data_IF_561151696552
#
_entry.id   IF_561151696552
#
_cell.length_a   1.000
_cell.length_b   1.000
_cell.length_c   1.000
_cell.angle_alpha   90.00
_cell.angle_beta   90.00
_cell.angle_gamma   90.00
#
_symmetry.space_group_name_H-M   'P 1'
#
loop_
_entity.id
_entity.type
_entity.pdbx_description
1 polymer ?
#
# COMPACT_ATOMS: atom_id res chain seq x y z
N UNK A 1 -12.87 0.24 0.40
CA UNK A 1 -11.39 -0.44 0.18
C UNK A 1 -11.71 -1.39 -1.29
N UNK A 2 -10.82 -1.78 -1.77
CA UNK A 2 -10.79 -2.55 -2.84
C UNK A 2 -12.10 -1.97 -4.11
N UNK A 3 -12.66 -1.60 -4.21
CA UNK A 3 -13.92 -0.67 -5.10
C UNK A 3 -13.45 0.53 -6.09
N UNK A 4 -12.84 1.53 -4.84
CA UNK A 4 -12.55 3.30 -4.91
C UNK A 4 -11.30 3.57 -4.23
N UNK A 5 -10.99 3.17 -3.33
CA UNK A 5 -9.72 3.31 -2.58
C UNK A 5 -9.00 1.89 -2.63
N UNK A 6 -7.64 2.45 -2.95
CA UNK A 6 -6.90 1.11 -3.74
C UNK A 6 -5.76 1.45 -2.80
N UNK A 7 -4.41 0.49 -3.18
CA UNK A 7 -3.01 0.76 -2.62
C UNK A 7 -2.21 0.51 -3.90
N UNK A 8 -2.47 -0.65 -4.68
CA UNK A 8 -1.89 -1.39 -5.82
C UNK A 8 -2.15 -0.51 -7.06
N UNK A 9 -1.47 -0.06 -7.90
CA UNK A 9 -1.59 0.78 -9.10
C UNK A 9 -1.89 -0.60 -10.29
N UNK A 10 -0.81 -1.44 -10.40
CA UNK A 10 -0.87 -2.93 -10.78
C UNK A 10 -2.17 -3.64 -11.17
N UNK A 11 -2.82 -3.45 -9.59
CA UNK A 11 -3.91 -4.69 -9.80
C UNK A 11 -5.16 -3.66 -10.13
N UNK A 12 -6.00 -2.39 -10.17
CA UNK A 12 -6.58 -1.55 -10.63
C UNK A 12 -6.33 -0.20 -11.63
N UNK A 13 -5.45 0.13 -12.07
CA UNK A 13 -5.32 1.37 -12.22
C UNK A 13 -5.78 0.96 -13.81
N UNK A 14 -6.05 0.23 -14.55
CA UNK A 14 -5.91 -0.20 -15.62
C UNK A 14 -7.37 0.63 -16.04
N UNK A 15 -8.31 -0.57 -14.91
CA UNK A 15 -9.41 -0.54 -15.35
C UNK A 15 -10.20 1.09 -14.73
N UNK A 16 -9.06 2.27 -14.35
CA UNK A 16 -10.01 3.09 -13.77
C UNK A 16 -10.31 4.32 -15.03
N UNK A 17 -9.47 3.71 -16.88
CA UNK A 17 -10.28 4.71 -17.70
C UNK A 17 -9.47 5.61 -17.91
N UNK A 18 -8.49 5.82 -17.43
CA UNK A 18 -7.43 7.15 -17.49
C UNK A 18 -8.33 8.47 -17.32
N UNK A 19 -8.94 8.24 -16.29
CA UNK A 19 -9.73 9.63 -15.85
C UNK A 19 -9.25 10.14 -14.25
N UNK A 20 -9.67 11.09 -13.75
CA UNK A 20 -9.22 11.72 -12.74
C UNK A 20 -8.78 10.44 -11.56
N UNK A 21 -7.62 10.28 -11.18
CA UNK A 21 -6.81 9.75 -10.32
C UNK A 21 -6.26 10.97 -9.37
N UNK A 22 -6.77 9.96 -7.51
CA UNK A 22 -6.35 10.79 -7.07
C UNK A 22 -5.22 10.06 -5.95
N UNK A 23 -4.67 10.47 -5.16
CA UNK A 23 -3.24 10.39 -4.33
C UNK A 23 -3.69 10.89 -2.68
N UNK A 24 -4.01 9.92 -2.08
CA UNK A 24 -4.32 10.55 -0.40
C UNK A 24 -2.66 10.30 0.20
N UNK A 25 -2.25 11.47 0.63
CA UNK A 25 -0.66 11.04 1.44
C UNK A 25 -1.60 10.86 3.12
N UNK A 26 -0.70 9.65 3.55
CA UNK A 26 -0.82 9.37 4.98
C UNK A 26 0.80 9.45 5.58
N UNK A 27 1.99 9.74 4.44
CA UNK A 27 3.33 10.12 4.51
C UNK A 27 3.60 10.03 3.25
N UNK A 28 5.39 10.65 3.81
CA UNK A 28 6.25 10.94 2.82
C UNK A 28 5.92 9.54 1.21
N UNK A 29 5.81 8.42 1.72
CA UNK A 29 5.47 7.36 0.81
C UNK A 29 4.21 7.60 -0.43
N UNK A 30 3.73 8.44 -0.62
CA UNK A 30 2.66 8.42 -1.20
C UNK A 30 3.26 9.56 -3.16
N UNK A 31 4.81 10.42 -2.35
CA UNK A 31 5.60 10.67 -3.31
C UNK A 31 5.74 9.57 -4.40
N UNK A 32 5.70 8.09 -4.36
CA UNK A 32 5.75 6.93 -5.22
C UNK A 32 4.34 6.55 -6.34
N UNK A 33 3.51 7.11 -5.15
CA UNK A 33 2.25 6.74 -6.14
C UNK A 33 1.83 8.14 -7.33
N UNK A 34 2.68 9.26 -6.38
CA UNK A 34 2.72 10.79 -6.88
C UNK A 34 2.99 10.45 -8.64
N UNK A 35 4.39 9.99 -8.65
CA UNK A 35 5.05 9.30 -9.33
C UNK A 35 4.96 8.59 -10.70
N UNK A 36 3.95 7.16 -10.03
CA UNK A 36 3.77 6.55 -10.60
C UNK A 36 2.71 6.51 -11.47
N UNK A 37 1.23 7.45 -10.77
CA UNK A 37 0.22 6.93 -11.31
C UNK A 37 -0.05 8.31 -12.81
N UNK A 38 0.48 8.48 -13.02
CA UNK A 38 0.36 9.41 -13.97
C UNK A 38 0.17 8.66 -15.59
N UNK A 39 1.03 7.22 -15.60
CA UNK A 39 0.86 6.61 -16.41
C UNK A 39 -0.11 5.11 -16.56
N UNK A 40 -0.94 5.55 -15.78
CA UNK A 40 -2.67 5.12 -15.56
C UNK A 40 -3.85 6.51 -16.02
N UNK A 41 -3.55 7.74 -15.76
CA UNK A 41 -4.36 8.74 -15.96
C UNK A 41 -3.92 10.28 -15.15
N UNK A 42 -4.85 11.40 -15.55
CA UNK A 42 -4.79 12.38 -14.59
C UNK A 42 -4.19 12.57 -13.60
N UNK A 43 -3.48 12.29 -12.37
CA UNK A 43 -3.10 12.04 -10.98
C UNK A 43 -3.10 13.60 -10.95
N UNK A 44 -3.85 13.60 -9.41
CA UNK A 44 -4.31 14.62 -8.05
C UNK A 44 -3.26 13.83 -7.13
N UNK A 45 -2.37 15.01 -6.64
CA UNK A 45 -1.67 14.37 -4.84
C UNK A 45 -2.19 15.55 -4.02
N UNK A 46 -2.51 14.83 -3.30
CA UNK A 46 -3.31 15.14 -2.31
C UNK A 46 -2.16 14.97 -0.72
N UNK A 47 -1.85 16.24 -0.60
CA UNK A 47 -0.15 16.03 0.08
C UNK A 47 -1.18 16.01 1.56
N UNK A 48 -2.46 16.16 2.25
CA UNK A 48 -3.30 15.91 3.14
C UNK A 48 -2.49 16.49 4.53
N UNK A 49 -1.53 17.34 5.12
CA UNK A 49 -0.76 17.50 5.93
C UNK A 49 0.07 16.78 6.42
N UNK A 50 0.45 15.85 5.77
CA UNK A 50 1.19 14.14 6.22
C UNK A 50 2.58 14.30 5.58
N UNK A 51 2.90 15.73 5.04
CA UNK A 51 4.47 15.59 4.70
C UNK A 51 4.80 17.37 3.93
N UNK A 52 5.84 17.47 4.31
CA UNK A 52 5.84 18.93 2.67
C UNK A 52 6.66 18.50 1.95
N UNK A 53 6.41 18.20 0.94
CA UNK A 53 6.98 18.22 -0.49
C UNK A 53 8.36 19.19 -0.93
N UNK A 54 9.59 18.85 -0.96
CA UNK A 54 10.97 19.32 -1.23
C UNK A 54 10.33 20.08 -2.41
N UNK A 55 11.52 21.30 -2.92
CA UNK A 55 11.86 21.91 -4.22
C UNK A 55 11.72 20.38 -5.14
N UNK A 56 12.57 19.56 -5.04
CA UNK A 56 13.15 18.76 -5.78
C UNK A 56 12.11 17.78 -6.03
N UNK A 57 11.07 17.13 -4.92
CA UNK A 57 10.11 16.67 -5.23
C UNK A 57 9.06 16.88 -6.26
N UNK A 58 8.79 18.69 -5.81
CA UNK A 58 7.57 19.25 -6.48
C UNK A 58 8.20 19.50 -8.36
N UNK A 59 9.33 19.44 -8.35
CA UNK A 59 9.97 19.76 -9.86
C UNK A 59 9.81 18.47 -10.41
N UNK A 60 9.91 17.34 -9.47
CA UNK A 60 9.61 15.58 -9.95
C UNK A 60 8.25 15.60 -10.65
N UNK A 61 7.21 15.36 -9.72
CA UNK A 61 5.47 15.90 -10.10
C UNK A 61 5.37 16.82 -11.10
N UNK A 62 5.54 17.61 -11.13
CA UNK A 62 5.32 18.53 -12.37
C UNK A 62 5.84 17.90 -13.17
N UNK A 63 6.91 17.67 -13.64
CA UNK A 63 7.68 16.96 -14.69
C UNK A 63 6.85 15.82 -15.17
N UNK A 64 6.21 14.70 -14.27
CA UNK A 64 5.45 13.70 -14.26
C UNK A 64 4.11 14.07 -14.54
N UNK A 65 3.43 15.34 -14.36
CA UNK A 65 2.15 15.97 -15.22
C UNK A 65 1.13 15.75 -14.18
N UNK A 66 1.67 15.41 -12.38
CA UNK A 66 0.95 15.21 -11.15
C UNK A 66 0.62 16.92 -10.65
N UNK A 67 -0.81 16.62 -10.77
CA UNK A 67 -1.25 18.11 -9.97
C UNK A 67 -1.28 17.65 -8.33
N UNK A 68 -0.87 18.66 -8.12
CA UNK A 68 -0.99 18.81 -6.04
C UNK A 68 -1.74 20.06 -5.71
N UNK A 69 -2.46 18.98 -4.37
CA UNK A 69 -3.54 20.12 -3.27
C UNK A 69 -2.88 19.48 -1.94
N UNK A 70 -2.85 20.65 -1.53
CA UNK A 70 -2.58 21.25 0.02
C UNK A 70 -3.65 21.12 0.63
N UNK A 71 -3.44 21.06 2.13
CA UNK A 71 -4.94 21.41 2.90
C UNK A 71 -4.99 19.64 3.38
N UNK A 72 -6.00 19.22 4.68
CA UNK A 72 -6.17 18.27 5.19
C UNK A 72 -7.86 17.69 4.54
N UNK A 73 -7.38 16.45 4.18
CA UNK A 73 -9.05 15.50 3.59
C UNK A 73 -9.99 15.86 4.97
N UNK A 74 -11.15 15.88 4.75
CA UNK A 74 -12.10 15.95 5.59
C UNK A 74 -12.75 14.11 5.91
N UNK A 75 -13.30 13.87 4.83
CA UNK A 75 -13.73 12.55 4.54
C UNK A 75 -13.59 11.93 2.77
N UNK A 76 -14.04 11.21 2.90
CA UNK A 76 -14.71 10.12 1.89
C UNK A 76 -16.28 10.08 1.44
N UNK A 77 -16.96 10.19 0.38
CA UNK A 77 -17.87 9.95 0.00
C UNK A 77 -17.80 9.23 -1.19
N UNK A 78 -18.74 7.92 -0.72
CA UNK A 78 -19.16 7.03 -2.23
C UNK A 78 -20.31 7.94 -2.66
N UNK A 79 -19.64 8.18 -3.61
CA UNK A 79 -20.78 8.68 -4.98
C UNK A 79 -21.05 7.45 -5.91
N UNK A 80 -22.12 6.92 -5.98
CA UNK A 80 -23.47 5.71 -7.00
C UNK A 80 -21.87 4.77 -7.27
N UNK A 81 -21.85 3.80 -8.65
CA UNK A 81 -21.25 3.05 -8.56
C UNK A 81 -20.05 3.46 -9.87
N UNK A 82 -19.51 4.64 -9.66
CA UNK A 82 -18.72 5.38 -10.95
C UNK A 82 -17.61 6.34 -9.95
N UNK A 83 -17.47 6.37 -8.66
CA UNK A 83 -16.67 7.85 -8.76
C UNK A 83 -16.12 7.76 -6.60
N UNK A 84 -15.61 8.26 -6.34
CA UNK A 84 -15.09 8.50 -5.18
C UNK A 84 -15.48 10.52 -4.90
N UNK A 85 -15.97 11.10 -3.78
CA UNK A 85 -15.34 12.09 -3.73
C UNK A 85 -14.54 12.82 -2.58
N UNK A 86 -13.39 13.40 -2.52
CA UNK A 86 -12.65 13.50 -1.55
C UNK A 86 -13.09 15.05 -1.17
N UNK A 87 -13.55 15.02 -0.28
CA UNK A 87 -14.23 16.44 0.48
C UNK A 87 -12.87 16.82 1.35
N UNK A 88 -12.14 17.79 1.27
CA UNK A 88 -11.45 18.56 2.12
C UNK A 88 -11.53 19.22 3.36
N UNK A 89 -11.17 19.67 4.68
CA UNK A 89 -11.75 20.15 5.49
C UNK A 89 -12.14 21.74 5.28
N UNK A 90 -11.48 22.58 4.06
CA UNK A 90 -11.69 23.92 3.53
C UNK A 90 -13.20 23.97 2.70
N UNK A 91 -13.75 22.72 2.66
CA UNK A 91 -14.84 22.30 1.83
C UNK A 91 -14.80 22.14 0.28
N UNK A 92 -13.68 22.33 -0.17
CA UNK A 92 -13.52 22.06 -1.41
C UNK A 92 -13.63 20.49 -1.84
N UNK A 93 -14.39 20.67 -3.20
CA UNK A 93 -14.92 18.78 -3.05
C UNK A 93 -13.81 18.37 -4.47
N UNK A 94 -13.46 16.94 -4.58
CA UNK A 94 -13.11 16.71 -6.17
C UNK A 94 -13.56 15.40 -6.37
N UNK A 95 -14.60 15.25 -7.02
CA UNK A 95 -14.58 14.19 -7.96
C UNK A 95 -13.16 13.01 -8.33
N UNK A 96 -13.27 12.04 -8.37
CA UNK A 96 -11.88 11.00 -8.48
C UNK A 96 -12.78 9.41 -9.05
N UNK A 97 -12.29 9.07 -9.78
CA UNK A 97 -13.00 7.89 -10.22
C UNK A 97 -11.99 6.67 -9.75
N UNK A 98 -10.93 7.08 -9.26
CA UNK A 98 -9.91 5.91 -7.76
C UNK A 98 -9.04 6.81 -6.77
N UNK A 99 -9.33 6.84 -5.97
CA UNK A 99 -8.11 7.81 -4.91
C UNK A 99 -7.56 6.11 -4.08
N UNK A 100 -5.89 6.24 -4.33
CA UNK A 100 -4.60 5.76 -4.25
C UNK A 100 -4.30 6.03 -3.11
N UNK A 101 -4.05 5.29 -1.95
CA UNK A 101 -3.51 4.99 -0.79
C UNK A 101 -1.97 4.28 -0.03
N UNK A 102 -1.02 4.74 0.33
CA UNK A 102 -0.12 3.88 0.80
C UNK A 102 -0.47 3.49 1.85
N UNK A 103 -1.00 2.60 2.67
CA UNK A 103 -1.33 2.26 3.57
C UNK A 103 -0.17 1.78 4.42
N UNK A 104 -0.04 2.00 5.94
CA UNK A 104 0.48 1.59 6.54
C UNK A 104 0.23 -0.10 7.45
N UNK A 105 1.39 -1.05 7.09
CA UNK A 105 1.19 -2.49 7.95
C UNK A 105 0.98 -1.98 9.56
N UNK A 106 0.19 -2.74 9.82
CA UNK A 106 0.00 -3.36 11.21
C UNK A 106 -0.20 -4.79 11.42
N UNK A 107 0.76 -5.28 11.93
CA UNK A 107 0.77 -6.48 12.48
C UNK A 107 -0.45 -7.18 13.42
N UNK A 108 -0.76 -8.34 13.10
CA UNK A 108 -1.50 -8.75 14.21
C UNK A 108 -1.17 -9.38 15.54
N UNK A 109 -1.43 -9.20 16.50
CA UNK A 109 -0.72 -9.47 17.56
C UNK A 109 -0.47 -11.06 18.02
N UNK A 110 -0.76 -11.60 16.98
CA UNK A 110 -0.32 -13.30 17.32
C UNK A 110 0.95 -13.59 17.20
N UNK A 111 1.89 -12.65 16.21
CA UNK A 111 3.09 -12.46 15.67
C UNK A 111 4.38 -12.38 16.72
N UNK A 112 3.34 -11.36 17.51
CA UNK A 112 4.23 -10.80 18.98
C UNK A 112 3.85 -11.88 20.22
N UNK A 113 3.08 -12.71 20.14
CA UNK A 113 2.61 -13.92 21.49
C UNK A 113 3.35 -14.64 20.90
N UNK A 114 3.99 -15.18 19.71
CA UNK A 114 4.18 -16.07 19.30
C UNK A 114 6.34 -15.98 19.73
N UNK A 115 6.54 -15.05 19.98
CA UNK A 115 7.89 -14.43 19.92
C UNK A 115 8.27 -14.24 18.94
N UNK A 116 7.82 -14.13 17.81
CA UNK A 116 8.41 -14.40 16.31
C UNK A 116 9.31 -12.51 16.05
N UNK A 117 10.59 -12.62 15.65
CA UNK A 117 11.47 -11.68 15.16
C UNK A 117 10.72 -11.13 14.43
N UNK A 118 10.58 -9.66 14.23
CA UNK A 118 9.61 -8.53 13.49
C UNK A 118 10.84 -7.92 12.71
N UNK A 119 10.89 -7.54 11.71
CA UNK A 119 11.69 -6.64 11.19
C UNK A 119 11.01 -5.28 10.10
N UNK A 120 11.80 -4.55 10.62
CA UNK A 120 10.99 -3.02 10.18
C UNK A 120 11.37 -2.37 9.03
N UNK A 121 10.49 -2.19 8.05
CA UNK A 121 10.03 -1.75 6.53
C UNK A 121 9.27 -0.22 6.43
N UNK A 122 9.73 -0.02 5.09
CA UNK A 122 8.85 1.81 4.92
C UNK A 122 7.34 1.80 5.11
N UNK A 123 6.59 0.47 5.12
CA UNK A 123 5.27 0.13 5.01
C UNK A 123 4.91 -0.07 6.74
N UNK A 124 5.84 -0.73 7.41
CA UNK A 124 5.11 -1.02 8.76
C UNK A 124 6.50 -1.88 9.30
N UNK A 125 5.86 -2.94 10.49
CA UNK A 125 6.79 -3.89 10.78
C UNK A 125 6.00 -5.15 10.18
N UNK A 126 6.71 -5.84 9.57
CA UNK A 126 6.65 -7.46 9.05
C UNK A 126 7.34 -8.33 10.19
N UNK A 127 7.12 -9.74 9.95
CA UNK A 127 7.26 -10.87 10.13
C UNK A 127 8.53 -10.91 9.86
N UNK A 128 9.90 -11.20 10.35
CA UNK A 128 11.16 -11.92 9.73
C UNK A 128 11.22 -13.52 9.37
N UNK A 129 11.15 -13.32 7.88
CA UNK A 129 11.26 -15.01 7.65
C UNK A 129 12.70 -15.02 7.05
N UNK A 130 13.29 -16.36 6.62
CA UNK A 130 14.08 -16.61 5.72
C UNK A 130 13.85 -17.26 4.55
N UNK A 131 14.64 -17.82 3.34
CA UNK A 131 13.64 -17.81 1.97
C UNK A 131 12.87 -19.18 1.99
N UNK A 132 13.06 -19.76 3.44
CA UNK A 132 12.30 -20.88 3.23
C UNK A 132 10.80 -20.80 4.34
N UNK A 133 10.32 -19.76 4.14
CA UNK A 133 9.53 -18.83 5.05
C UNK A 133 9.15 -19.16 6.41
N UNK A 134 10.35 -19.84 7.37
CA UNK A 134 10.62 -20.19 8.48
C UNK A 134 10.87 -18.76 9.24
N UNK A 135 10.19 -18.55 10.11
CA UNK A 135 10.50 -17.50 11.42
C UNK A 135 11.56 -17.83 12.08
N UNK A 136 11.63 -16.86 13.33
CA UNK A 136 12.57 -16.82 14.14
C UNK A 136 12.17 -18.27 15.56
N UNK A 137 10.88 -18.57 15.33
CA UNK A 137 10.49 -19.54 16.26
C UNK A 137 10.40 -20.72 15.81
N UNK A 138 10.81 -22.04 16.06
CA UNK A 138 10.65 -23.45 15.42
C UNK A 138 9.60 -24.17 15.26
N UNK A 139 9.06 -23.94 13.81
CA UNK A 139 8.13 -24.99 13.49
C UNK A 139 7.21 -23.99 13.36
N UNK A 140 7.46 -22.60 13.46
CA UNK A 140 6.18 -21.48 12.64
C UNK A 140 6.47 -21.04 11.57
N UNK A 141 5.97 -20.62 10.66
CA UNK A 141 6.20 -20.13 9.12
C UNK A 141 5.40 -19.16 8.92
N UNK A 142 5.82 -17.73 8.45
CA UNK A 142 5.22 -17.16 7.90
C UNK A 142 5.12 -16.45 6.55
N UNK A 143 3.93 -16.41 5.70
CA UNK A 143 3.99 -15.55 4.37
C UNK A 143 3.21 -14.50 4.17
N UNK A 144 3.47 -14.49 2.84
CA UNK A 144 2.64 -13.02 2.21
C UNK A 144 2.67 -11.99 2.33
N UNK A 145 1.32 -10.98 3.08
CA UNK A 145 1.52 -9.72 3.66
C UNK A 145 2.48 -9.58 5.20
N UNK A 146 2.30 -10.45 5.74
CA UNK A 146 2.97 -10.24 6.88
C UNK A 146 4.52 -10.45 7.32
N UNK A 147 4.57 -11.11 5.94
CA UNK A 147 6.20 -11.01 5.82
C UNK A 147 7.08 -10.78 5.10
N UNK A 148 6.30 -9.91 3.95
CA UNK A 148 6.76 -9.09 2.88
C UNK A 148 6.04 -7.40 2.92
N UNK A 149 6.84 -6.36 2.83
CA UNK A 149 7.17 -5.17 2.22
C UNK A 149 6.10 -5.10 1.21
N UNK A 150 6.39 -5.52 0.12
CA UNK A 150 5.85 -5.40 -1.21
C UNK A 150 4.68 -6.72 -1.55
N UNK A 151 3.10 -6.29 -1.17
CA UNK A 151 1.79 -7.30 -1.07
C UNK A 151 2.11 -7.28 -2.39
N UNK A 152 1.67 -8.55 -3.20
CA UNK A 152 1.13 -9.16 -4.39
C UNK A 152 0.36 -10.57 -4.04
N UNK A 153 -0.64 -10.70 -4.74
CA UNK A 153 -1.10 -11.87 -4.66
C UNK A 153 -0.29 -12.72 -5.18
N UNK A 154 0.58 -12.42 -6.54
CA UNK A 154 1.45 -13.69 -6.92
C UNK A 154 2.23 -14.07 -6.04
N UNK A 155 2.57 -12.99 -4.98
CA UNK A 155 4.04 -13.31 -4.08
C UNK A 155 3.25 -13.97 -3.14
N UNK A 156 2.30 -14.28 -2.27
CA UNK A 156 1.34 -14.04 -1.49
C UNK A 156 1.17 -15.85 -1.98
N UNK A 157 0.87 -16.20 -3.28
CA UNK A 157 0.52 -17.55 -3.06
C UNK A 157 2.03 -18.59 -3.49
N UNK A 158 3.13 -17.90 -4.24
CA UNK A 158 4.53 -18.09 -4.35
C UNK A 158 5.06 -18.64 -2.39
N UNK A 159 4.95 -17.80 -2.04
CA UNK A 159 5.16 -17.60 -0.05
C UNK A 159 4.60 -18.63 0.50
N UNK A 160 3.19 -18.93 0.53
CA UNK A 160 2.48 -19.53 0.61
C UNK A 160 2.61 -21.27 0.10
N UNK A 161 3.35 -21.38 -0.91
CA UNK A 161 3.71 -23.04 -1.39
C UNK A 161 4.70 -23.14 -0.63
N UNK A 162 5.85 -21.92 -0.38
CA UNK A 162 7.17 -22.71 0.19
C UNK A 162 6.82 -22.45 1.57
N UNK A 163 6.23 -21.56 2.02
CA UNK A 163 5.67 -22.06 3.46
C UNK A 163 5.07 -23.54 4.30
N UNK A 164 3.86 -24.20 3.31
CA UNK A 164 3.41 -25.23 3.05
C UNK A 164 4.74 -26.64 2.78
N UNK A 165 5.28 -25.97 1.89
CA UNK A 165 6.27 -27.06 1.79
C UNK A 165 7.84 -27.21 3.11
N UNK A 166 7.79 -26.12 3.51
CA UNK A 166 9.04 -25.97 4.63
C UNK A 166 8.00 -26.31 5.76
N UNK A 167 7.02 -26.50 5.84
CA UNK A 167 6.05 -26.82 6.87
C UNK A 167 6.23 -28.43 7.32
N UNK A 168 5.51 -28.82 6.02
CA UNK A 168 5.33 -30.24 6.01
C UNK A 168 7.09 -30.82 5.93
N UNK A 169 7.80 -30.25 5.57
CA UNK A 169 9.77 -30.88 5.78
C UNK A 169 9.75 -31.05 7.00
N UNK A 170 9.69 -30.06 8.16
CA UNK A 170 9.71 -30.08 9.46
C UNK A 170 8.42 -30.92 10.44
N UNK A 171 7.83 -30.94 9.57
CA UNK A 171 6.96 -32.22 10.48
C UNK A 171 7.86 -34.01 10.17
N UNK A 172 8.09 -33.93 9.13
CA UNK A 172 8.38 -35.08 8.22
C UNK A 172 9.93 -35.21 9.08
N UNK A 173 11.05 -34.21 9.24
CA UNK A 173 12.78 -34.40 9.79
C UNK A 173 13.19 -33.82 10.97
N UNK A 174 11.99 -33.04 11.58
CA UNK A 174 12.38 -32.28 12.63
C UNK A 174 13.11 -31.26 12.60
N UNK A 175 12.90 -30.18 11.45
CA UNK A 175 14.15 -29.22 11.22
C UNK A 175 13.49 -28.07 10.83
#
# INVERSE_FOLDING_TARGET
WGKRVFHCPYCHGYELGKEGIGVLATSELAMHHGLMLPDWGATTLFVNDAFEPTAEQLAQLKARGTHIEYGAAARLVSQTEVGVELVMQDGRVFPLVGLFVAPRIHLSPLAAQLGCELEESPMGCIVKTDAMQATSIPGVFACGDVARAAGSVTFAVADGAMAGLSTHRSLMFGC
#
